data_IF_344413875678
#
_entry.id   IF_344413875678
#
_cell.length_a   1.000
_cell.length_b   1.000
_cell.length_c   1.000
_cell.angle_alpha   90.00
_cell.angle_beta   90.00
_cell.angle_gamma   90.00
#
_symmetry.space_group_name_H-M   'P 1'
#
loop_
_entity.id
_entity.type
_entity.pdbx_description
1 polymer ?
#
# COMPACT_ATOMS: atom_id res chain seq x y z
N UNK A 1 0.24 -0.77 28.19
CA UNK A 1 1.05 -1.56 27.30
C UNK A 1 0.69 -2.72 26.81
N UNK A 2 -0.02 -2.68 25.79
CA UNK A 2 -0.90 -3.82 25.01
C UNK A 2 -0.02 -4.30 24.46
N UNK A 3 0.50 -5.46 24.69
CA UNK A 3 1.52 -5.77 23.80
C UNK A 3 0.45 -6.54 22.39
N UNK A 4 1.21 -5.86 21.11
CA UNK A 4 1.01 -6.47 19.80
C UNK A 4 1.38 -7.89 19.56
N UNK A 5 0.14 -8.45 19.34
CA UNK A 5 0.62 -9.73 18.87
C UNK A 5 1.09 -9.65 17.54
N UNK A 6 2.11 -9.68 17.00
CA UNK A 6 2.51 -9.70 15.41
C UNK A 6 2.44 -10.87 15.21
N UNK A 7 2.00 -11.23 14.38
CA UNK A 7 1.91 -12.91 13.44
C UNK A 7 3.15 -12.59 12.62
N UNK A 8 4.33 -13.89 13.33
CA UNK A 8 5.09 -13.56 12.12
C UNK A 8 4.68 -15.37 11.77
N UNK A 9 5.32 -15.17 10.35
CA UNK A 9 5.74 -16.42 9.47
C UNK A 9 6.99 -16.40 8.89
N UNK A 10 7.69 -17.57 9.43
CA UNK A 10 9.47 -18.10 8.61
C UNK A 10 9.57 -18.86 8.27
N UNK A 11 10.61 -18.88 6.87
CA UNK A 11 10.86 -19.78 6.42
C UNK A 11 12.10 -19.46 5.62
N UNK A 12 12.68 -19.98 6.04
CA UNK A 12 14.51 -20.33 5.40
C UNK A 12 14.91 -18.86 5.06
N UNK A 13 15.02 -18.15 6.44
CA UNK A 13 15.24 -17.05 6.39
C UNK A 13 14.87 -15.67 6.19
N UNK A 14 13.55 -15.99 5.21
CA UNK A 14 12.44 -14.97 5.46
C UNK A 14 11.84 -14.64 6.52
N UNK A 15 11.45 -13.74 6.97
CA UNK A 15 10.44 -13.17 8.32
C UNK A 15 9.50 -12.11 7.29
N UNK A 16 7.82 -13.07 7.44
CA UNK A 16 6.79 -12.07 6.99
C UNK A 16 6.34 -11.36 8.78
N UNK A 17 6.17 -10.10 8.80
CA UNK A 17 5.26 -9.38 9.69
C UNK A 17 3.71 -8.81 9.38
N UNK A 18 3.06 -8.93 10.17
CA UNK A 18 2.03 -8.01 9.94
C UNK A 18 1.93 -7.12 10.86
N UNK A 19 1.58 -5.64 10.41
CA UNK A 19 1.53 -4.59 11.03
C UNK A 19 -0.24 -4.24 11.09
N UNK A 20 -0.97 -4.11 11.92
CA UNK A 20 -2.59 -3.60 11.99
C UNK A 20 -2.54 -2.41 11.95
N UNK A 21 -1.46 -1.16 11.91
CA UNK A 21 -1.64 0.29 12.06
C UNK A 21 -0.69 0.90 11.31
N UNK A 22 -1.47 2.30 10.79
CA UNK A 22 0.07 2.91 10.07
C UNK A 22 1.40 3.04 10.72
N UNK A 23 1.16 3.47 11.90
CA UNK A 23 2.32 4.01 12.73
C UNK A 23 2.78 2.61 13.27
N UNK A 24 2.46 1.53 13.36
CA UNK A 24 3.46 0.41 13.45
C UNK A 24 4.30 0.10 12.05
N UNK A 25 3.63 0.09 11.12
CA UNK A 25 4.45 -0.16 10.11
C UNK A 25 5.71 0.77 9.95
N UNK A 26 5.49 2.71 9.81
CA UNK A 26 5.95 3.46 10.09
C UNK A 26 7.54 2.81 10.76
N UNK A 27 7.08 3.21 12.36
CA UNK A 27 7.88 2.41 13.51
C UNK A 27 9.07 1.41 12.55
N UNK A 28 8.84 0.34 11.73
CA UNK A 28 9.64 -0.61 11.64
C UNK A 28 10.31 -0.01 10.40
N UNK A 29 9.76 0.80 9.14
CA UNK A 29 10.13 0.27 7.74
C UNK A 29 10.56 2.10 7.45
N UNK A 30 9.97 2.81 8.35
CA UNK A 30 10.09 4.77 7.76
C UNK A 30 11.40 4.65 7.35
N UNK A 31 12.81 4.47 7.64
CA UNK A 31 13.99 4.97 7.33
C UNK A 31 14.32 4.41 5.93
N UNK A 32 13.94 3.17 5.76
CA UNK A 32 14.14 2.60 4.45
C UNK A 32 12.72 2.98 3.07
N UNK A 33 11.90 3.02 3.59
CA UNK A 33 10.73 3.70 2.40
C UNK A 33 11.03 5.18 2.21
N UNK A 34 11.88 6.10 3.36
CA UNK A 34 11.84 7.78 3.13
C UNK A 34 13.63 7.43 2.16
N UNK A 35 14.15 6.74 2.10
CA UNK A 35 15.32 6.33 1.61
C UNK A 35 15.04 6.50 0.00
N UNK A 36 13.68 5.51 -0.44
CA UNK A 36 13.67 4.85 -1.53
C UNK A 36 11.85 5.51 -1.69
N UNK A 37 12.17 6.99 -1.24
CA UNK A 37 10.46 7.81 -1.05
C UNK A 37 9.81 7.80 -3.01
N UNK A 38 10.63 7.77 -3.86
CA UNK A 38 10.34 8.11 -5.12
C UNK A 38 9.88 6.54 -5.92
N UNK A 39 10.48 5.04 -5.22
CA UNK A 39 9.68 3.72 -5.55
C UNK A 39 8.63 3.50 -4.52
N UNK A 40 8.79 4.08 -3.30
CA UNK A 40 8.23 3.70 -2.11
C UNK A 40 6.54 4.43 -2.11
N UNK A 41 6.63 5.66 -2.66
CA UNK A 41 5.40 6.66 -2.85
C UNK A 41 4.34 6.22 -2.69
N UNK A 42 3.36 5.65 -2.78
CA UNK A 42 2.41 5.10 -2.73
C UNK A 42 2.32 4.39 -1.37
N UNK A 43 3.56 3.07 -0.92
CA UNK A 43 3.00 3.19 0.34
C UNK A 43 3.35 3.81 1.78
N UNK A 44 4.21 4.61 1.30
CA UNK A 44 4.56 5.58 2.32
C UNK A 44 3.47 6.69 2.55
N UNK A 45 2.95 7.11 1.00
CA UNK A 45 1.95 8.04 1.79
C UNK A 45 0.86 7.87 2.03
N UNK A 46 0.27 6.30 1.90
CA UNK A 46 -0.76 6.15 2.38
C UNK A 46 -0.31 5.84 3.93
N UNK A 47 0.76 5.44 4.37
CA UNK A 47 1.08 4.97 6.29
C UNK A 47 0.88 6.47 6.52
N UNK A 48 1.51 7.17 6.34
CA UNK A 48 1.41 8.77 6.19
C UNK A 48 0.02 9.04 6.44
N UNK A 49 -1.21 8.98 5.97
CA UNK A 49 -2.06 9.47 5.44
C UNK A 49 -2.62 8.70 6.59
N UNK A 50 -2.62 7.39 6.62
CA UNK A 50 -3.50 6.48 7.72
C UNK A 50 -2.67 6.88 9.37
N UNK A 51 -1.69 6.83 9.42
CA UNK A 51 -1.31 7.65 10.82
C UNK A 51 -1.85 8.84 11.50
N UNK A 52 -1.74 9.78 10.45
CA UNK A 52 -2.49 11.28 10.77
C UNK A 52 -4.16 10.92 11.29
N UNK A 53 -4.61 10.19 10.53
CA UNK A 53 -6.04 9.85 10.57
C UNK A 53 -6.15 9.06 11.95
N UNK A 54 -5.22 7.89 12.40
CA UNK A 54 -5.30 7.33 13.85
C UNK A 54 -5.10 8.04 15.24
N UNK A 55 -4.20 8.92 14.76
CA UNK A 55 -3.83 10.16 15.39
C UNK A 55 -4.68 10.55 16.10
N UNK A 56 -5.77 11.58 14.68
CA UNK A 56 -6.86 12.25 15.15
C UNK A 56 -7.97 11.48 15.51
N UNK A 57 -7.91 9.90 15.46
CA UNK A 57 -9.00 9.46 16.17
C UNK A 57 -8.76 9.22 17.49
N UNK A 58 -7.53 8.89 17.74
CA UNK A 58 -6.95 8.97 19.22
C UNK A 58 -7.28 10.60 19.85
N UNK A 59 -6.69 11.48 19.28
CA UNK A 59 -7.38 12.97 20.21
C UNK A 59 -8.83 13.06 20.26
N UNK A 60 -9.64 12.28 19.08
CA UNK A 60 -11.05 12.61 19.45
C UNK A 60 -11.37 11.90 20.52
N UNK A 61 -11.23 10.70 20.77
CA UNK A 61 -11.36 9.60 22.18
C UNK A 61 -11.26 10.21 23.06
N UNK A 62 -9.75 10.71 23.16
CA UNK A 62 -9.37 11.42 24.32
C UNK A 62 -10.12 12.45 24.83
N UNK A 63 -10.94 13.21 24.01
CA UNK A 63 -11.44 14.28 24.27
C UNK A 63 -12.91 14.34 24.82
N UNK A 64 -13.44 13.11 24.32
CA UNK A 64 -15.06 12.47 24.81
C UNK A 64 -15.10 12.15 26.15
N UNK A 65 -13.53 10.78 26.25
CA UNK A 65 -13.67 10.62 27.62
C UNK A 65 -13.25 11.46 28.51
N UNK A 66 -12.75 12.88 28.28
CA UNK A 66 -12.81 13.17 29.19
C UNK A 66 -13.46 14.54 30.11
N UNK A 67 -14.69 13.98 29.30
CA UNK A 67 -15.83 15.30 29.18
C UNK A 67 -16.98 13.77 29.91
N UNK A 68 -17.14 12.80 29.95
CA UNK A 68 -18.63 11.76 29.82
C UNK A 68 -17.51 11.06 30.82
N UNK A 69 -18.16 10.96 32.35
CA UNK A 69 -18.12 10.04 33.51
C UNK A 69 -18.28 8.14 33.53
N UNK A 70 -17.40 8.02 33.04
CA UNK A 70 -17.30 6.05 33.40
C UNK A 70 -18.66 5.39 32.89
N UNK A 71 -18.47 4.36 31.97
CA UNK A 71 -19.04 2.97 31.82
C UNK A 71 -18.40 1.53 30.96
N UNK A 72 -17.66 1.35 31.45
CA UNK A 72 -16.21 0.39 30.38
C UNK A 72 -17.60 -1.29 31.19
N UNK A 73 -18.01 -1.11 30.01
CA UNK A 73 -18.42 -3.09 30.01
C UNK A 73 -17.47 -3.81 29.00
N UNK A 74 -16.94 -4.03 29.37
CA UNK A 74 -16.06 -5.52 28.43
C UNK A 74 -16.91 -6.17 27.40
N UNK A 75 -17.15 -5.71 26.50
CA UNK A 75 -17.47 -7.07 25.32
C UNK A 75 -16.02 -8.05 25.05
N UNK A 76 -16.53 -9.01 25.54
CA UNK A 76 -15.89 -10.24 25.32
C UNK A 76 -15.49 -10.44 23.64
N UNK A 77 -14.59 -9.94 23.09
CA UNK A 77 -14.01 -9.97 21.54
C UNK A 77 -14.33 -11.80 20.96
N UNK A 78 -14.94 -12.09 20.37
CA UNK A 78 -15.39 -13.24 19.94
C UNK A 78 -15.04 -12.80 18.11
N UNK A 79 -14.35 -14.16 17.75
CA UNK A 79 -14.42 -14.14 16.34
C UNK A 79 -13.42 -12.92 15.45
N UNK A 80 -11.73 -13.14 15.41
CA UNK A 80 -11.34 -12.40 14.76
C UNK A 80 -11.18 -12.95 13.16
N UNK A 81 -12.16 -12.29 12.44
CA UNK A 81 -12.13 -12.30 11.00
C UNK A 81 -12.34 -11.21 10.53
N UNK A 82 -10.54 -10.70 10.29
CA UNK A 82 -9.99 -9.16 10.13
C UNK A 82 -10.53 -8.90 8.12
N UNK A 83 -11.94 -9.87 7.87
CA UNK A 83 -12.06 -9.28 6.47
C UNK A 83 -12.07 -6.98 6.01
N UNK A 84 -12.47 -6.38 7.52
CA UNK A 84 -13.06 -5.38 7.52
C UNK A 84 -11.65 -4.38 7.82
N UNK A 85 -10.02 -4.92 8.40
CA UNK A 85 -9.03 -3.54 8.80
C UNK A 85 -8.21 -3.53 7.57
N UNK A 86 -7.34 -2.60 7.61
CA UNK A 86 -6.45 -2.11 7.10
C UNK A 86 -5.42 -2.33 7.23
N UNK A 87 -4.41 -3.25 7.03
CA UNK A 87 -3.27 -3.72 7.43
C UNK A 87 -2.41 -3.54 6.06
N UNK A 88 -0.84 -3.84 6.94
CA UNK A 88 0.35 -3.96 5.97
C UNK A 88 0.78 -5.30 6.09
N UNK A 89 1.59 -5.95 5.05
CA UNK A 89 2.63 -6.77 5.62
C UNK A 89 3.95 -6.78 5.02
N UNK A 90 4.87 -7.17 5.84
CA UNK A 90 6.17 -6.79 5.34
C UNK A 90 7.08 -7.87 5.16
N UNK A 91 8.02 -7.74 4.15
CA UNK A 91 9.04 -9.38 4.50
C UNK A 91 10.49 -8.54 4.48
N UNK A 92 10.74 -9.24 5.24
CA UNK A 92 12.02 -9.31 5.68
C UNK A 92 13.01 -10.71 5.72
N UNK A 93 14.36 -10.08 4.70
CA UNK A 93 15.40 -11.36 4.66
C UNK A 93 16.47 -11.39 5.58
N UNK A 94 16.87 -12.35 6.37
CA UNK A 94 18.31 -12.15 6.67
C UNK A 94 19.35 -12.93 6.00
N UNK A 95 20.14 -11.91 6.01
CA UNK A 95 21.66 -12.03 4.77
C UNK A 95 22.62 -13.47 5.63
N UNK A 96 22.33 -13.74 6.97
CA UNK A 96 23.31 -14.59 8.08
C UNK A 96 22.48 -14.84 8.94
N UNK A 97 22.16 -16.03 9.48
CA UNK A 97 21.79 -16.68 11.03
C UNK A 97 22.34 -16.12 11.79
N UNK A 98 24.16 -15.88 11.97
CA UNK A 98 24.78 -15.03 12.72
C UNK A 98 24.37 -13.30 12.93
N UNK A 99 23.92 -12.95 11.94
CA UNK A 99 24.05 -11.24 12.02
C UNK A 99 22.48 -11.34 12.10
N UNK A 100 22.30 -9.97 12.85
CA UNK A 100 20.85 -9.49 13.08
C UNK A 100 20.47 -8.76 12.33
N UNK A 101 21.18 -8.22 11.52
CA UNK A 101 20.94 -7.41 9.87
C UNK A 101 19.31 -7.81 9.39
N UNK A 102 18.50 -8.25 9.64
CA UNK A 102 17.61 -8.24 8.38
C UNK A 102 17.01 -6.78 7.60
N UNK A 103 17.19 -7.29 6.41
CA UNK A 103 16.61 -5.83 5.23
C UNK A 103 15.51 -6.42 4.86
N UNK A 104 14.69 -5.04 4.75
CA UNK A 104 13.33 -5.26 4.27
C UNK A 104 12.93 -5.21 3.25
N UNK A 105 12.82 -6.30 2.26
CA UNK A 105 12.48 -6.58 1.02
C UNK A 105 10.72 -6.35 0.15
N UNK A 106 10.11 -6.47 0.73
CA UNK A 106 8.45 -6.26 0.33
C UNK A 106 7.57 -5.71 1.31
N UNK A 107 6.77 -4.56 0.85
CA UNK A 107 5.64 -4.22 1.40
C UNK A 107 4.51 -4.58 1.04
N UNK A 108 3.73 -5.51 1.32
CA UNK A 108 2.30 -5.11 0.87
C UNK A 108 1.39 -3.92 1.71
N UNK A 109 0.50 -3.51 1.43
CA UNK A 109 -0.49 -2.75 1.64
C UNK A 109 -2.02 -3.64 1.35
N UNK A 110 -3.29 -3.65 2.54
CA UNK A 110 -4.37 -3.97 1.90
C UNK A 110 -4.97 -2.84 3.05
N UNK A 111 -5.95 -2.50 1.67
CA UNK A 111 -6.29 -1.14 2.47
C UNK A 111 -7.88 -0.74 2.26
N UNK A 112 -8.82 -0.39 3.28
CA UNK A 112 -10.02 0.62 2.48
C UNK A 112 -10.00 2.08 3.17
N UNK A 113 -10.70 2.90 1.99
CA UNK A 113 -10.75 3.98 1.80
C UNK A 113 -11.90 4.31 1.61
N UNK A 114 -12.40 5.74 1.51
CA UNK A 114 -13.78 6.38 1.65
C UNK A 114 -14.57 5.72 0.23
N UNK A 115 -13.89 5.54 -0.78
CA UNK A 115 -14.38 4.91 -1.85
C UNK A 115 -14.49 3.61 -1.76
N UNK A 116 -14.62 2.79 -0.96
CA UNK A 116 -14.46 1.27 -0.48
C UNK A 116 -13.04 0.71 -0.48
N UNK A 117 -13.06 -0.45 -0.98
CA UNK A 117 -11.46 -1.09 -1.45
C UNK A 117 -10.50 -0.71 -1.80
N UNK A 118 -9.55 -0.30 -1.26
CA UNK A 118 -8.04 -0.12 -2.50
C UNK A 118 -7.74 -1.37 -3.25
N UNK A 119 -6.75 -1.18 -4.12
CA UNK A 119 -6.18 -2.35 -4.63
C UNK A 119 -5.16 -2.34 -3.94
N UNK A 120 -4.78 -4.15 -3.82
CA UNK A 120 -3.27 -4.39 -2.98
C UNK A 120 -2.22 -3.93 -3.48
N UNK A 121 -1.26 -2.94 -2.89
CA UNK A 121 -0.15 -1.88 -3.19
C UNK A 121 1.04 -3.05 -2.99
N UNK A 122 1.72 -3.60 -3.74
CA UNK A 122 3.01 -4.25 -3.84
C UNK A 122 4.42 -3.15 -4.13
N UNK A 123 5.08 -2.82 -3.00
CA UNK A 123 6.30 -2.68 -3.30
C UNK A 123 8.12 -3.08 -3.20
N UNK A 124 8.82 -3.52 -3.75
CA UNK A 124 10.25 -4.16 -3.58
C UNK A 124 10.93 -3.01 -3.20
N UNK A 125 12.29 -3.63 -2.36
CA UNK A 125 13.47 -2.60 -2.27
C UNK A 125 14.29 -3.35 -3.21
N UNK A 126 14.20 -4.03 -3.80
CA UNK A 126 14.90 -4.77 -4.88
C UNK A 126 15.03 -4.33 -6.44
N UNK A 127 16.58 -3.71 -6.86
CA UNK A 127 16.63 -3.25 -8.52
C UNK A 127 15.79 -4.07 -8.89
N UNK A 128 14.70 -3.34 -10.19
CA UNK A 128 14.16 -4.27 -11.35
C UNK A 128 15.22 -5.74 -11.83
N UNK A 129 15.13 -6.04 -12.36
CA UNK A 129 16.11 -7.14 -12.67
C UNK A 129 17.86 -7.82 -12.41
N UNK A 130 17.40 -6.85 -11.19
CA UNK A 130 19.03 -7.33 -10.32
C UNK A 130 18.33 -8.60 -9.12
N UNK A 131 16.77 -8.96 -9.05
CA UNK A 131 16.41 -10.25 -8.00
C UNK A 131 16.48 -11.37 -8.97
N UNK A 132 17.02 -12.30 -8.80
CA UNK A 132 16.81 -13.85 -9.42
C UNK A 132 15.52 -14.13 -8.96
N UNK A 133 15.11 -14.65 -10.80
CA UNK A 133 13.28 -15.14 -9.99
C UNK A 133 13.17 -16.00 -8.85
N UNK A 134 13.88 -16.91 -8.75
CA UNK A 134 13.29 -17.93 -7.38
C UNK A 134 13.40 -17.12 -6.13
N UNK A 135 14.22 -15.74 -6.15
CA UNK A 135 14.27 -15.24 -4.68
C UNK A 135 12.87 -14.64 -4.52
N UNK A 136 12.60 -13.65 -5.28
CA UNK A 136 11.79 -13.04 -5.18
C UNK A 136 10.71 -13.90 -5.43
N UNK A 137 10.46 -14.84 -5.76
CA UNK A 137 9.45 -15.76 -5.91
C UNK A 137 8.81 -16.61 -4.51
N UNK A 138 10.19 -17.14 -4.01
CA UNK A 138 10.26 -17.47 -2.30
C UNK A 138 9.38 -16.93 -1.44
N UNK A 139 9.72 -15.31 -1.70
CA UNK A 139 8.99 -14.36 -0.59
C UNK A 139 8.01 -13.69 -1.13
N UNK A 140 7.14 -13.61 -2.47
CA UNK A 140 5.76 -13.45 -3.10
C UNK A 140 5.08 -14.73 -2.31
N UNK A 141 5.49 -16.22 -2.02
CA UNK A 141 5.09 -17.12 -1.72
C UNK A 141 4.81 -16.95 -0.41
N UNK A 142 5.95 -16.73 0.59
CA UNK A 142 5.41 -16.62 2.02
C UNK A 142 4.70 -15.40 2.24
N UNK A 143 4.25 -14.22 1.42
CA UNK A 143 3.86 -13.21 1.90
C UNK A 143 2.27 -13.35 1.24
N UNK A 144 2.46 -14.47 0.21
CA UNK A 144 0.35 -14.66 -0.03
C UNK A 144 -0.03 -15.55 1.13
N UNK A 145 0.83 -16.45 1.74
CA UNK A 145 0.54 -17.81 2.67
C UNK A 145 -0.10 -16.70 3.80
N UNK A 146 0.65 -16.13 4.15
CA UNK A 146 0.49 -14.54 5.34
C UNK A 146 -0.71 -14.12 4.95
N UNK A 147 -0.96 -13.02 3.80
CA UNK A 147 -2.10 -12.78 3.49
C UNK A 147 -3.67 -13.77 3.49
N UNK A 148 -3.44 -15.05 2.99
CA UNK A 148 -4.55 -16.14 2.82
C UNK A 148 -5.03 -16.09 4.17
N UNK A 149 -3.96 -15.95 4.92
CA UNK A 149 -4.40 -16.30 6.73
C UNK A 149 -5.31 -15.14 6.86
N UNK A 150 -5.21 -14.19 6.41
CA UNK A 150 -6.13 -12.82 6.80
C UNK A 150 -7.07 -12.37 5.92
N UNK A 151 -7.22 -12.46 5.27
CA UNK A 151 -8.27 -12.73 3.70
C UNK A 151 -8.51 -13.12 3.23
N UNK A 152 -10.19 -13.16 2.70
CA UNK A 152 -10.64 -14.05 1.88
C UNK A 152 -10.01 -13.55 0.62
N UNK A 153 -9.76 -14.77 -0.44
CA UNK A 153 -9.53 -14.37 -1.44
C UNK A 153 -9.49 -13.63 -2.60
N UNK A 154 -11.43 -13.38 -2.60
CA UNK A 154 -12.12 -12.60 -3.42
C UNK A 154 -11.55 -11.16 -3.52
N UNK A 155 -10.82 -10.85 -1.87
CA UNK A 155 -10.57 -9.21 -1.33
C UNK A 155 -9.28 -9.11 -1.97
N UNK A 156 -8.39 -9.58 -2.91
CA UNK A 156 -7.69 -9.01 -3.84
C UNK A 156 -7.48 -9.69 -5.29
N UNK A 157 -9.06 -8.35 -5.60
CA UNK A 157 -9.52 -8.11 -6.77
C UNK A 157 -8.57 -7.19 -7.87
N UNK A 158 -7.74 -6.42 -7.13
CA UNK A 158 -6.73 -5.96 -7.91
C UNK A 158 -5.39 -5.75 -7.48
N UNK A 159 -4.48 -5.88 -7.73
CA UNK A 159 -2.80 -5.56 -7.45
C UNK A 159 -2.17 -4.60 -8.32
N UNK A 160 -1.30 -3.68 -7.43
CA UNK A 160 -0.62 -2.30 -7.92
C UNK A 160 0.53 -2.55 -7.85
N UNK A 161 1.54 -2.11 -8.32
CA UNK A 161 2.98 -2.36 -7.80
C UNK A 161 3.61 -2.77 -9.39
N UNK A 162 5.07 -2.94 -8.98
CA UNK A 162 6.50 -2.84 -10.52
C UNK A 162 5.51 -4.05 -11.01
N UNK A 163 6.06 -3.81 -12.51
CA UNK A 163 5.58 -4.93 -13.38
C UNK A 163 5.95 -6.94 -13.21
N UNK A 164 7.02 -6.73 -12.72
CA UNK A 164 7.76 -8.04 -12.40
C UNK A 164 6.87 -8.44 -10.95
N UNK A 165 6.70 -7.70 -9.96
CA UNK A 165 6.17 -7.87 -8.76
C UNK A 165 4.91 -8.26 -8.90
N UNK A 166 3.95 -7.55 -9.88
CA UNK A 166 2.87 -7.89 -10.10
C UNK A 166 2.67 -9.25 -11.13
N UNK A 167 3.21 -9.27 -11.79
CA UNK A 167 3.23 -10.87 -12.60
C UNK A 167 3.84 -11.79 -11.66
N UNK A 168 4.85 -11.47 -10.53
CA UNK A 168 5.45 -12.78 -10.26
C UNK A 168 3.95 -12.86 -8.77
N UNK A 169 3.97 -12.02 -8.38
CA UNK A 169 2.77 -12.32 -7.26
C UNK A 169 1.55 -13.31 -8.06
N UNK A 170 0.66 -12.37 -9.42
CA UNK A 170 -0.19 -13.30 -9.93
C UNK A 170 -0.40 -14.48 -10.30
N UNK A 171 1.34 -14.88 -10.64
CA UNK A 171 1.51 -16.43 -11.26
C UNK A 171 1.19 -17.09 -9.50
N UNK A 172 1.87 -16.91 -8.72
CA UNK A 172 1.98 -17.43 -7.44
C UNK A 172 0.29 -17.25 -7.05
N UNK A 173 -0.54 -16.21 -7.18
CA UNK A 173 -2.04 -16.29 -6.81
C UNK A 173 -3.07 -17.34 -6.84
N UNK A 174 -2.40 -16.99 -8.50
CA UNK A 174 -3.33 -18.54 -9.14
C UNK A 174 -3.12 -19.88 -8.88
N UNK A 175 -1.91 -19.56 -8.90
CA UNK A 175 -1.42 -21.25 -8.04
C UNK A 175 -1.92 -22.04 -7.03
N UNK A 176 -2.11 -20.49 -6.25
CA UNK A 176 -2.49 -21.06 -4.93
C UNK A 176 -4.20 -20.87 -4.45
N UNK A 177 -4.79 -20.01 -5.19
CA UNK A 177 -6.05 -19.72 -5.04
C UNK A 177 -7.27 -20.15 -5.99
N UNK A 178 -6.60 -20.75 -7.30
CA UNK A 178 -7.45 -20.89 -8.66
C UNK A 178 -7.82 -19.53 -9.28
N UNK A 179 -7.95 -18.28 -8.52
CA UNK A 179 -8.21 -17.22 -8.98
C UNK A 179 -7.59 -17.01 -10.34
N UNK A 180 -7.85 -16.75 -11.62
CA UNK A 180 -7.69 -16.39 -12.74
C UNK A 180 -7.87 -15.06 -13.22
N UNK A 181 -6.49 -14.07 -13.94
CA UNK A 181 -6.74 -12.43 -14.00
C UNK A 181 -7.93 -12.44 -14.78
N UNK A 182 -8.42 -11.35 -14.70
CA UNK A 182 -9.47 -11.23 -15.42
C UNK A 182 -8.97 -10.34 -17.19
N UNK A 183 -9.08 -11.31 -18.27
CA UNK A 183 -8.55 -10.55 -19.20
C UNK A 183 -8.54 -9.04 -20.03
N UNK A 184 -9.55 -8.38 -19.11
CA UNK A 184 -9.79 -6.73 -19.95
C UNK A 184 -9.22 -6.12 -18.28
N UNK A 185 -7.98 -5.59 -18.33
CA UNK A 185 -7.64 -4.80 -17.15
C UNK A 185 -8.78 -3.63 -16.85
N UNK A 186 -9.56 -4.01 -15.56
CA UNK A 186 -10.34 -3.15 -15.11
C UNK A 186 -9.60 -1.61 -14.82
N UNK A 187 -8.42 -1.44 -15.01
CA UNK A 187 -7.83 -0.21 -14.72
C UNK A 187 -6.36 -0.56 -15.17
N UNK A 188 -5.84 0.32 -16.19
CA UNK A 188 -4.48 0.95 -16.79
C UNK A 188 -3.79 1.46 -16.29
N UNK A 189 -3.51 1.80 -14.84
CA UNK A 189 -2.92 2.51 -14.26
C UNK A 189 -1.80 2.99 -14.55
N UNK A 190 -0.87 3.75 -15.03
CA UNK A 190 0.73 4.20 -14.73
C UNK A 190 0.99 5.32 -13.61
N UNK A 191 1.72 4.86 -12.79
CA UNK A 191 2.08 5.87 -12.20
C UNK A 191 3.76 6.44 -12.68
N UNK A 192 3.61 7.55 -12.82
CA UNK A 192 4.94 8.30 -13.20
C UNK A 192 5.10 9.80 -12.36
N UNK A 193 6.59 10.16 -12.36
CA UNK A 193 6.43 11.01 -11.57
C UNK A 193 7.58 12.26 -12.20
N UNK A 194 7.28 13.55 -11.86
CA UNK A 194 7.57 14.55 -12.61
C UNK A 194 8.35 15.35 -11.43
N UNK A 195 9.68 15.97 -11.37
CA UNK A 195 10.62 17.16 -10.43
C UNK A 195 10.37 18.13 -11.45
N UNK A 196 10.78 19.52 -10.76
CA UNK A 196 10.87 20.49 -11.40
C UNK A 196 11.86 20.53 -12.38
N UNK A 197 13.24 19.81 -11.94
CA UNK A 197 14.11 19.73 -12.86
C UNK A 197 14.29 18.61 -14.01
N UNK A 198 13.14 17.92 -13.71
CA UNK A 198 12.74 16.82 -15.40
C UNK A 198 11.46 17.21 -15.64
N UNK A 199 11.06 17.66 -15.27
CA UNK A 199 9.89 18.91 -16.42
C UNK A 199 10.28 19.72 -17.87
N UNK A 200 10.32 19.04 -18.68
CA UNK A 200 10.50 19.32 -19.93
C UNK A 200 9.08 19.68 -20.72
N UNK A 201 9.10 21.30 -21.56
CA UNK A 201 8.80 21.76 -22.11
C UNK A 201 7.98 20.61 -23.51
N UNK A 202 7.36 20.07 -23.76
CA UNK A 202 6.59 19.27 -24.86
C UNK A 202 7.09 20.24 -26.41
N UNK A 203 7.96 19.30 -27.05
CA UNK A 203 8.74 19.39 -28.49
C UNK A 203 7.21 18.71 -29.32
N UNK A 204 6.35 18.11 -29.09
CA UNK A 204 5.44 17.82 -29.96
C UNK A 204 4.27 18.98 -30.63
N UNK A 205 4.73 19.02 -31.95
CA UNK A 205 3.66 19.97 -32.33
C UNK A 205 2.54 20.00 -32.09
N UNK A 206 1.85 21.05 -32.26
CA UNK A 206 0.55 21.46 -32.02
C UNK A 206 -0.24 20.38 -32.54
N UNK A 207 -0.73 19.05 -31.77
CA UNK A 207 -2.14 18.31 -32.19
C UNK A 207 -3.04 19.04 -32.00
N UNK A 208 -4.20 18.83 -32.51
CA UNK A 208 -5.19 19.46 -33.07
C UNK A 208 -6.39 19.32 -31.38
N UNK A 209 -5.59 19.07 -30.68
CA UNK A 209 -5.70 18.65 -29.33
C UNK A 209 -5.52 19.80 -28.05
N UNK A 210 -4.57 20.53 -28.37
CA UNK A 210 -4.15 21.57 -27.46
C UNK A 210 -2.72 21.60 -26.99
N UNK A 211 -2.23 22.65 -26.35
CA UNK A 211 -0.49 22.30 -25.90
C UNK A 211 -0.70 22.56 -24.67
N UNK A 212 0.55 21.60 -24.24
CA UNK A 212 0.60 21.02 -23.13
C UNK A 212 1.63 21.77 -22.50
N UNK A 213 1.44 23.11 -21.41
CA UNK A 213 2.13 23.86 -20.54
C UNK A 213 2.21 23.92 -19.11
N UNK A 214 3.10 24.61 -18.55
CA UNK A 214 3.15 24.51 -17.05
C UNK A 214 2.15 25.41 -17.07
N UNK A 215 1.31 25.08 -15.90
CA UNK A 215 0.19 26.13 -14.96
C UNK A 215 0.53 27.43 -15.07
N UNK A 216 0.05 28.39 -15.21
CA UNK A 216 0.16 29.80 -14.48
C UNK A 216 -0.71 30.06 -13.71
N UNK A 217 -1.24 30.74 -12.41
CA UNK A 217 -1.80 31.58 -11.82
C UNK A 217 -2.94 32.10 -12.55
N UNK A 218 -3.06 32.39 -13.78
CA UNK A 218 -4.15 32.59 -14.89
C UNK A 218 -4.67 31.27 -14.54
N UNK A 219 -4.47 30.30 -14.85
CA UNK A 219 -5.14 29.25 -15.13
C UNK A 219 -5.80 28.48 -13.59
N UNK A 220 -6.11 29.15 -12.72
CA UNK A 220 -6.13 28.54 -11.75
C UNK A 220 -8.19 28.38 -11.42
N UNK A 221 -8.71 29.15 -12.22
CA UNK A 221 -10.12 29.15 -12.35
C UNK A 221 -10.43 27.73 -13.30
N UNK A 222 -9.85 28.01 -14.33
CA UNK A 222 -10.23 26.82 -15.13
C UNK A 222 -10.10 24.98 -14.46
N UNK A 223 -8.62 25.09 -13.85
CA UNK A 223 -7.50 24.24 -13.03
C UNK A 223 -9.13 23.84 -12.07
N UNK A 224 -9.28 24.90 -10.92
CA UNK A 224 -10.62 24.36 -10.24
C UNK A 224 -11.94 23.88 -10.53
N UNK A 225 -12.13 24.41 -11.61
CA UNK A 225 -13.33 23.34 -12.69
C UNK A 225 -12.95 21.97 -12.94
N UNK A 226 -12.00 21.90 -13.70
CA UNK A 226 -11.56 20.45 -13.89
C UNK A 226 -11.58 19.54 -12.87
N UNK A 227 -10.76 19.51 -11.54
CA UNK A 227 -10.64 19.15 -10.31
C UNK A 227 -12.25 19.35 -9.35
N UNK A 228 -13.39 19.95 -9.47
CA UNK A 228 -14.38 19.55 -8.98
C UNK A 228 -15.35 18.61 -10.18
N UNK A 229 -14.87 19.05 -11.03
CA UNK A 229 -15.50 17.97 -12.45
C UNK A 229 -14.91 16.43 -12.19
N UNK A 230 -14.14 16.57 -12.19
CA UNK A 230 -13.74 15.18 -11.59
C UNK A 230 -13.49 14.42 -10.20
N UNK A 231 -13.84 15.25 -8.70
CA UNK A 231 -14.40 14.81 -7.96
C UNK A 231 -15.68 14.37 -8.16
N UNK A 232 -16.61 14.94 -8.85
CA UNK A 232 -18.15 15.03 -8.87
C UNK A 232 -18.69 13.47 -10.17
N UNK A 233 -17.94 13.51 -11.14
CA UNK A 233 -17.56 11.97 -11.96
C UNK A 233 -17.50 11.16 -10.83
N UNK A 234 -16.64 10.91 -9.89
CA UNK A 234 -15.93 10.19 -9.54
C UNK A 234 -16.70 9.20 -8.31
N UNK A 235 -17.81 10.03 -7.66
CA UNK A 235 -18.44 9.78 -6.89
C UNK A 235 -19.82 8.65 -7.77
N UNK A 236 -19.77 8.61 -8.29
CA UNK A 236 -20.95 7.84 -9.03
C UNK A 236 -21.03 6.73 -9.57
N UNK A 237 -19.88 6.14 -9.46
CA UNK A 237 -19.75 5.03 -9.83
C UNK A 237 -19.60 3.79 -9.17
#
# INVERSE_FOLDING_TARGET
MTGIDLLRWSQEGILVKLHTSATDLLLDTYSVLCQRELSATIILSHALEFSQAESERLHAYRRERNGAQIGLSCGRASECRTADRNFWLTVWTTSDPKQESSELQLVLSCLTGHLGDYPVFLWSSDVPDSTGEDKLHSRLRALQVALLDIIHPERVFSVFGRSDLVKGFQRAWVARTGFIEEPESFYEALLTFCTKDTFRSSTQSESTRGTIRKAESTDLPSVSTLCKEFADTSVSL
#
